data_IF_918949409550
#
_entry.id   IF_918949409550
#
_cell.length_a   1.000
_cell.length_b   1.000
_cell.length_c   1.000
_cell.angle_alpha   90.00
_cell.angle_beta   90.00
_cell.angle_gamma   90.00
#
_symmetry.space_group_name_H-M   'P 1'
#
loop_
_entity.id
_entity.type
_entity.pdbx_description
1 polymer ?
#
# COMPACT_ATOMS: atom_id res chain seq x y z
N UNK A 1 23.79 13.68 4.70
CA UNK A 1 24.63 12.32 3.93
C UNK A 1 23.97 12.60 2.49
N UNK A 2 25.01 11.62 2.06
CA UNK A 2 24.11 11.17 0.87
C UNK A 2 23.49 9.50 0.75
N UNK A 3 22.40 9.10 0.50
CA UNK A 3 21.70 8.05 0.57
C UNK A 3 21.26 7.97 -1.29
N UNK A 4 21.28 6.70 -1.53
CA UNK A 4 20.90 6.09 -2.13
C UNK A 4 19.50 5.19 -2.30
N UNK A 5 18.41 5.64 -2.30
CA UNK A 5 17.11 5.17 -2.84
C UNK A 5 16.84 4.19 -4.12
N UNK A 6 16.86 2.86 -3.48
CA UNK A 6 16.44 2.03 -4.87
C UNK A 6 15.08 1.25 -5.04
N UNK A 7 14.60 2.17 -6.42
CA UNK A 7 13.07 2.11 -6.80
C UNK A 7 12.42 3.33 -6.78
N UNK A 8 12.05 3.79 -7.96
CA UNK A 8 11.37 4.96 -8.39
C UNK A 8 10.02 5.26 -7.89
N UNK A 9 9.33 3.84 -7.45
CA UNK A 9 7.79 4.22 -7.25
C UNK A 9 7.48 5.09 -6.43
N UNK A 10 6.26 5.00 -5.76
CA UNK A 10 5.55 6.20 -4.83
C UNK A 10 6.74 5.80 -3.06
N UNK A 11 6.91 4.64 -3.01
CA UNK A 11 7.68 4.65 -1.54
C UNK A 11 8.40 5.14 -1.97
N UNK A 12 9.51 5.03 -3.06
CA UNK A 12 10.89 5.67 -3.29
C UNK A 12 10.95 7.10 -3.41
N UNK A 13 9.77 7.51 -4.04
CA UNK A 13 9.89 8.89 -4.11
C UNK A 13 9.53 9.66 -2.59
N UNK A 14 8.54 9.54 -2.36
CA UNK A 14 7.81 10.03 -0.71
C UNK A 14 8.97 9.52 0.28
N UNK A 15 10.00 8.86 0.50
CA UNK A 15 10.90 8.50 0.91
C UNK A 15 11.85 9.44 0.91
N UNK A 16 12.63 9.74 -0.53
CA UNK A 16 13.29 10.69 -0.85
C UNK A 16 13.24 12.15 -0.83
N UNK A 17 11.53 12.49 -0.89
CA UNK A 17 11.20 13.67 -0.58
C UNK A 17 11.46 13.96 1.38
N UNK A 18 11.50 12.71 1.87
CA UNK A 18 11.55 12.89 3.45
C UNK A 18 13.03 13.25 3.76
N UNK A 19 13.45 12.89 2.85
CA UNK A 19 15.25 12.80 3.15
C UNK A 19 15.70 14.00 2.91
N UNK A 20 15.76 14.59 1.46
CA UNK A 20 15.73 16.07 0.96
C UNK A 20 15.29 16.92 1.77
N UNK A 21 13.43 16.85 2.52
CA UNK A 21 13.17 17.82 3.24
C UNK A 21 14.40 18.38 4.37
N UNK A 22 14.99 16.75 4.95
CA UNK A 22 16.00 16.77 6.33
C UNK A 22 17.11 17.32 5.87
N UNK A 23 17.58 17.58 4.40
CA UNK A 23 18.58 18.32 4.09
C UNK A 23 20.28 17.27 3.77
N UNK A 24 19.59 15.60 3.52
CA UNK A 24 20.34 14.71 2.99
C UNK A 24 20.73 15.29 1.34
N UNK A 25 21.69 14.25 1.05
CA UNK A 25 21.69 14.38 -0.82
C UNK A 25 21.21 13.05 -0.92
N UNK A 26 20.29 13.02 -2.06
CA UNK A 26 19.43 11.91 -2.36
C UNK A 26 19.97 11.30 -3.44
N UNK A 27 20.53 10.28 -4.14
CA UNK A 27 20.02 9.93 -5.40
C UNK A 27 19.07 8.30 -5.63
N UNK A 28 18.38 8.68 -6.75
CA UNK A 28 17.66 7.33 -6.64
C UNK A 28 17.95 6.61 -8.13
N UNK A 29 17.98 5.34 -7.72
CA UNK A 29 18.31 4.19 -9.06
C UNK A 29 17.22 3.47 -8.94
N UNK A 30 16.60 3.50 -10.45
CA UNK A 30 15.19 2.76 -10.91
C UNK A 30 15.96 1.94 -11.85
N UNK A 31 15.36 1.18 -11.67
CA UNK A 31 15.97 -0.11 -13.44
C UNK A 31 14.92 0.38 -14.65
N UNK A 32 13.52 1.35 -14.80
CA UNK A 32 12.76 1.42 -15.65
C UNK A 32 13.59 3.16 -16.64
N UNK A 33 13.34 2.97 -17.47
CA UNK A 33 13.57 4.75 -18.10
C UNK A 33 12.31 5.87 -17.71
N UNK A 34 11.76 5.74 -16.62
CA UNK A 34 11.18 6.65 -15.91
C UNK A 34 10.79 6.43 -14.14
N UNK A 35 10.11 7.25 -13.76
CA UNK A 35 8.98 6.75 -12.49
C UNK A 35 7.78 5.97 -12.31
N UNK A 36 7.65 5.46 -11.48
CA UNK A 36 6.34 4.69 -11.17
C UNK A 36 6.09 3.90 -12.30
N UNK A 37 6.36 3.16 -12.82
CA UNK A 37 6.64 2.05 -14.33
C UNK A 37 5.93 0.80 -13.49
N UNK A 38 6.14 0.27 -12.33
CA UNK A 38 5.68 -0.60 -11.37
C UNK A 38 4.55 -0.62 -11.42
N UNK A 39 4.10 -1.07 -10.01
CA UNK A 39 2.78 -1.17 -9.30
C UNK A 39 1.97 0.65 -8.83
N UNK A 40 3.12 1.18 -9.31
CA UNK A 40 2.34 2.44 -9.42
C UNK A 40 2.16 3.49 -10.38
N UNK A 41 1.95 2.77 -11.60
CA UNK A 41 1.57 3.17 -12.65
C UNK A 41 -0.26 3.46 -12.97
N UNK A 42 -0.40 1.68 -12.46
CA UNK A 42 -1.65 1.81 -12.53
C UNK A 42 -2.23 0.77 -11.11
N UNK A 43 -2.83 1.60 -10.59
CA UNK A 43 -3.41 0.77 -9.17
C UNK A 43 -5.05 1.25 -9.24
N UNK A 44 -5.40 1.22 -8.17
CA UNK A 44 -7.12 1.25 -7.85
C UNK A 44 -6.77 3.15 -7.78
N UNK A 45 -6.14 3.87 -7.18
CA UNK A 45 -6.00 5.39 -7.02
C UNK A 45 -6.63 5.59 -5.59
N UNK A 46 -6.52 4.68 -4.54
CA UNK A 46 -7.92 4.83 -3.43
C UNK A 46 -6.80 4.90 -2.93
N UNK A 47 -7.23 6.26 -1.70
CA UNK A 47 -6.36 6.27 -0.58
C UNK A 47 -7.34 6.12 0.56
N UNK A 48 -7.54 4.73 1.07
CA UNK A 48 -8.14 3.76 1.69
C UNK A 48 -7.90 3.99 3.24
N UNK A 49 -7.55 5.05 3.66
CA UNK A 49 -7.24 5.09 5.71
C UNK A 49 -8.01 4.28 6.11
N UNK A 50 -9.29 3.77 5.85
CA UNK A 50 -10.29 3.30 6.85
C UNK A 50 -10.54 2.23 6.62
N UNK A 51 -10.11 1.42 4.91
CA UNK A 51 -10.15 0.27 4.81
C UNK A 51 -8.90 -0.21 4.62
N UNK A 52 -8.11 -0.39 5.84
CA UNK A 52 -6.70 -1.04 5.82
C UNK A 52 -6.95 -2.08 6.68
N UNK A 53 -6.83 -2.92 6.29
CA UNK A 53 -7.30 -4.22 6.70
C UNK A 53 -5.79 -5.67 6.62
N UNK A 54 -5.66 -6.49 7.97
CA UNK A 54 -4.79 -7.16 7.45
C UNK A 54 -5.06 -8.29 6.60
N UNK A 55 -3.85 -8.75 5.71
CA UNK A 55 -4.71 -9.81 4.77
C UNK A 55 -4.92 -10.93 5.48
N UNK A 56 -4.28 -11.73 6.24
CA UNK A 56 -4.55 -12.72 7.45
C UNK A 56 -6.21 -12.76 8.14
N UNK A 57 -6.91 -12.99 7.58
CA UNK A 57 -8.16 -12.99 8.43
C UNK A 57 -8.61 -14.05 9.08
N UNK A 58 -9.06 -13.92 10.27
CA UNK A 58 -9.97 -15.77 10.96
C UNK A 58 -10.45 -16.43 10.12
N UNK A 59 -11.36 -15.73 9.39
CA UNK A 59 -12.17 -16.51 8.28
C UNK A 59 -11.03 -16.91 6.87
N UNK A 60 -10.21 -16.71 7.07
CA UNK A 60 -9.53 -17.01 5.84
C UNK A 60 -9.03 -18.70 6.21
N UNK A 61 -8.78 -19.14 7.66
CA UNK A 61 -8.51 -20.57 7.64
C UNK A 61 -9.68 -21.63 7.32
N UNK A 62 -10.59 -21.77 7.62
CA UNK A 62 -11.94 -22.63 7.25
C UNK A 62 -11.92 -22.74 5.62
N UNK A 63 -11.97 -21.66 5.34
CA UNK A 63 -11.90 -21.17 3.88
C UNK A 63 -10.24 -21.70 2.71
N UNK A 64 -9.41 -22.07 3.48
CA UNK A 64 -8.58 -22.01 2.88
C UNK A 64 -8.02 -23.81 1.93
N UNK A 65 -8.94 -24.85 2.11
CA UNK A 65 -9.26 -25.71 1.51
C UNK A 65 -9.63 -25.37 0.14
N UNK A 66 -10.70 -24.65 0.28
CA UNK A 66 -11.26 -24.28 -1.16
C UNK A 66 -10.29 -23.26 -1.72
N UNK A 67 -9.58 -22.42 -1.14
CA UNK A 67 -8.45 -21.39 -2.17
C UNK A 67 -7.43 -22.19 -3.00
N UNK A 68 -6.79 -23.44 -1.58
CA UNK A 68 -6.14 -24.31 -2.00
C UNK A 68 -6.34 -24.98 -3.58
N UNK A 69 -7.61 -25.23 -3.41
CA UNK A 69 -8.19 -25.72 -4.85
C UNK A 69 -8.60 -25.12 -6.17
N UNK A 70 -8.38 -24.01 -6.21
CA UNK A 70 -8.52 -22.37 -6.59
C UNK A 70 -10.18 -22.32 -6.97
N UNK A 71 -10.49 -22.69 -5.93
CA UNK A 71 -12.35 -23.04 -6.31
C UNK A 71 -12.72 -21.25 -5.77
N UNK A 72 -11.75 -20.27 -5.31
CA UNK A 72 -12.40 -19.03 -4.92
C UNK A 72 -11.83 -18.26 -6.13
N UNK A 73 -12.45 -17.18 -6.48
CA UNK A 73 -12.39 -16.29 -7.63
C UNK A 73 -11.82 -15.34 -7.36
N UNK A 74 -11.21 -14.55 -6.66
CA UNK A 74 -10.67 -13.60 -5.98
C UNK A 74 -9.15 -14.06 -5.50
N UNK A 75 -8.82 -15.29 -5.10
CA UNK A 75 -7.60 -15.88 -4.71
C UNK A 75 -7.00 -16.77 -5.90
N UNK A 76 -6.04 -16.46 -6.65
CA UNK A 76 -5.63 -17.95 -6.90
C UNK A 76 -4.25 -17.96 -6.50
N UNK A 77 -4.38 -19.53 -6.02
CA UNK A 77 -3.37 -19.94 -5.00
C UNK A 77 -1.91 -20.56 -5.39
N UNK A 78 -1.18 -20.73 -5.33
CA UNK A 78 0.51 -21.64 -6.40
C UNK A 78 1.02 -22.13 -5.10
N UNK A 79 0.80 -23.77 -5.29
CA UNK A 79 1.61 -24.55 -4.02
C UNK A 79 3.43 -23.65 -4.03
N UNK A 80 3.49 -23.84 -2.89
CA UNK A 80 4.72 -23.38 -2.46
C UNK A 80 6.09 -24.35 -2.84
N UNK A 81 6.67 -23.75 -3.97
CA UNK A 81 7.92 -24.41 -4.22
C UNK A 81 9.37 -24.60 -4.01
N UNK A 82 9.97 -23.55 -2.86
CA UNK A 82 10.69 -23.04 -1.78
C UNK A 82 10.29 -23.69 -0.41
N UNK A 83 11.57 -23.81 0.19
CA UNK A 83 11.15 -23.36 1.99
C UNK A 83 10.91 -22.44 2.03
N UNK A 84 11.17 -21.38 2.03
CA UNK A 84 11.10 -20.02 2.12
C UNK A 84 9.53 -19.44 1.98
N UNK A 85 8.75 -20.04 0.93
CA UNK A 85 7.44 -19.80 0.58
C UNK A 85 6.78 -20.93 1.38
N UNK A 86 7.38 -21.79 1.73
CA UNK A 86 6.37 -22.98 2.88
C UNK A 86 6.46 -22.37 4.15
N UNK A 87 7.73 -21.20 4.49
CA UNK A 87 7.64 -20.90 6.39
C UNK A 87 7.02 -19.53 6.14
N UNK A 88 6.77 -18.69 4.97
CA UNK A 88 5.93 -17.61 4.83
C UNK A 88 4.16 -18.17 4.81
N UNK A 89 3.95 -19.16 4.36
CA UNK A 89 2.42 -19.78 4.17
C UNK A 89 2.20 -20.54 5.83
N UNK A 90 3.53 -20.41 6.36
CA UNK A 90 3.02 -20.59 7.93
C UNK A 90 3.17 -19.54 8.86
N UNK A 91 3.91 -18.87 8.92
CA UNK A 91 3.38 -17.42 9.20
C UNK A 91 2.69 -17.10 8.41
N UNK A 92 2.18 -16.97 7.63
CA UNK A 92 0.56 -16.38 7.20
C UNK A 92 -0.57 -16.80 7.68
N UNK A 93 -0.87 -18.37 8.15
CA UNK A 93 -1.44 -19.00 8.94
C UNK A 93 -1.46 -18.61 9.99
N UNK A 94 -0.59 -18.48 10.61
CA UNK A 94 -0.48 -17.99 12.43
C UNK A 94 -0.87 -16.91 12.37
N UNK A 95 -0.43 -15.40 11.38
CA UNK A 95 -1.33 -14.02 11.40
C UNK A 95 -2.73 -14.34 11.10
N UNK A 96 -3.27 -15.26 11.04
CA UNK A 96 -4.66 -15.58 10.80
C UNK A 96 -5.43 -15.74 12.08
N UNK A 97 -4.98 -16.19 13.09
CA UNK A 97 -5.11 -16.34 14.42
C UNK A 97 -6.03 -14.86 14.82
N UNK A 98 -7.29 -15.18 15.57
CA UNK A 98 -7.92 -13.90 16.21
C UNK A 98 -6.95 -13.10 16.99
N UNK A 99 -6.22 -13.30 17.77
CA UNK A 99 -5.71 -12.38 18.65
C UNK A 99 -4.51 -11.30 18.00
N UNK A 100 -3.65 -12.43 17.34
CA UNK A 100 -2.88 -11.53 16.26
C UNK A 100 -3.24 -10.82 15.20
N UNK A 101 -4.13 -10.84 14.39
CA UNK A 101 -5.17 -10.35 13.58
C UNK A 101 -5.84 -9.38 14.28
N UNK A 102 -6.41 -9.16 15.15
CA UNK A 102 -6.53 -7.78 15.98
C UNK A 102 -5.46 -6.58 15.87
N UNK A 103 -4.26 -7.39 16.77
CA UNK A 103 -3.40 -6.72 17.00
C UNK A 103 -2.30 -5.82 15.49
N UNK A 104 -2.43 -6.55 14.46
CA UNK A 104 -2.53 -6.32 13.27
C UNK A 104 -3.35 -5.64 12.53
N UNK A 105 -4.56 -5.30 12.91
CA UNK A 105 -5.45 -4.56 12.26
C UNK A 105 -5.65 -3.12 13.31
N UNK A 106 -4.60 -3.34 14.39
CA UNK A 106 -4.57 -1.63 15.58
C UNK A 106 -3.07 -1.17 14.91
N UNK A 107 -2.41 -2.03 14.85
CA UNK A 107 -1.03 -1.36 13.97
C UNK A 107 -1.23 -1.04 12.45
N UNK A 108 -2.13 -1.41 11.79
CA UNK A 108 -2.37 -1.16 10.07
C UNK A 108 -3.01 -0.03 10.48
N UNK A 109 -3.99 0.18 11.54
CA UNK A 109 -5.05 1.56 11.83
C UNK A 109 -4.11 2.71 12.14
N UNK A 110 -3.74 2.44 12.54
CA UNK A 110 -2.48 3.55 13.42
C UNK A 110 -1.58 4.19 12.34
N UNK A 111 -0.95 3.14 11.54
CA UNK A 111 -0.31 3.74 10.30
C UNK A 111 -0.34 4.18 9.18
N UNK A 112 -2.06 3.90 8.79
CA UNK A 112 -2.69 4.48 7.96
C UNK A 112 -3.07 5.67 8.35
N UNK A 113 -3.27 5.87 9.44
CA UNK A 113 -3.83 7.62 9.91
C UNK A 113 -3.12 8.06 9.82
N UNK A 114 -1.78 7.85 10.73
CA UNK A 114 -0.56 8.39 10.45
C UNK A 114 -0.08 8.95 9.17
N UNK A 115 -0.06 7.92 7.89
CA UNK A 115 0.09 8.10 6.47
C UNK A 115 -0.86 9.18 6.02
N UNK A 116 -1.97 9.06 6.48
CA UNK A 116 -3.48 9.99 6.23
C UNK A 116 -2.50 11.71 6.56
N UNK A 117 -2.68 11.91 7.68
CA UNK A 117 -1.52 13.16 8.05
C UNK A 117 -0.67 13.82 7.11
N UNK A 118 0.29 12.60 7.01
CA UNK A 118 1.25 12.67 6.65
C UNK A 118 1.24 13.83 4.60
N UNK A 119 0.34 12.25 4.32
CA UNK A 119 0.02 12.99 3.21
C UNK A 119 -0.45 14.64 3.11
N UNK A 120 -1.79 14.45 3.75
CA UNK A 120 -2.41 15.75 3.49
C UNK A 120 -1.09 17.14 3.93
N UNK A 121 -0.31 17.19 4.53
CA UNK A 121 0.76 17.70 5.10
C UNK A 121 1.49 18.30 3.72
N UNK A 122 2.05 17.25 2.99
CA UNK A 122 2.90 17.15 1.60
C UNK A 122 1.94 17.94 1.04
N UNK A 123 0.51 17.52 0.58
CA UNK A 123 -0.06 17.68 0.01
C UNK A 123 -0.53 19.53 -0.38
N UNK A 124 -0.64 20.16 0.66
CA UNK A 124 -0.97 21.46 1.48
C UNK A 124 0.79 22.23 1.04
N UNK A 125 1.42 21.61 1.13
CA UNK A 125 3.16 22.27 1.50
C UNK A 125 3.07 22.15 0.04
N UNK A 126 3.28 20.83 -1.15
CA UNK A 126 3.55 21.03 -2.58
C UNK A 126 2.54 21.51 -3.59
N UNK A 127 1.36 21.23 -3.12
CA UNK A 127 -0.25 21.42 -3.90
C UNK A 127 -0.08 21.18 -4.78
N UNK A 128 0.15 19.70 -5.26
CA UNK A 128 -0.03 18.90 -6.75
C UNK A 128 -1.36 19.19 -6.96
N UNK A 129 -1.35 18.53 -8.80
CA UNK A 129 -2.41 18.41 -9.30
C UNK A 129 -2.10 16.60 -9.62
N UNK A 130 -2.92 15.78 -9.49
CA UNK A 130 -2.95 14.41 -9.49
C UNK A 130 -4.30 13.43 -9.47
N UNK A 131 -5.21 14.66 -9.81
CA UNK A 131 -6.90 14.02 -9.99
C UNK A 131 -7.12 13.56 -8.42
N UNK A 132 -6.52 14.21 -7.15
CA UNK A 132 -6.97 14.40 -5.71
C UNK A 132 -8.32 14.37 -5.71
N UNK A 133 -9.28 13.92 -5.18
CA UNK A 133 -10.97 14.02 -4.97
C UNK A 133 -10.90 13.27 -3.16
N UNK A 134 -11.55 14.19 -2.67
CA UNK A 134 -12.14 13.86 -1.29
C UNK A 134 -13.42 12.89 -1.35
N UNK A 135 -13.84 11.71 -1.89
CA UNK A 135 -14.59 11.04 -2.65
C UNK A 135 -15.77 10.16 -2.05
N UNK A 136 -14.78 10.41 -0.64
CA UNK A 136 -15.41 8.51 0.23
C UNK A 136 -15.58 7.65 -0.21
N UNK A 137 -15.58 6.75 0.37
CA UNK A 137 -15.83 5.45 -0.17
C UNK A 137 -16.92 4.31 0.44
N UNK A 138 -17.54 3.61 -0.51
CA UNK A 138 -18.44 2.49 0.01
C UNK A 138 -18.07 1.03 -0.81
N UNK A 139 -18.41 0.19 0.29
CA UNK A 139 -17.80 -1.18 -0.03
C UNK A 139 -19.86 -1.98 0.54
N UNK A 140 -19.51 -2.54 -0.68
CA UNK A 140 -21.24 -3.70 -0.65
C UNK A 140 -20.93 -4.96 -0.60
N UNK A 141 -21.82 -5.52 0.36
CA UNK A 141 -21.69 -6.89 0.89
C UNK A 141 -22.77 -7.86 0.27
N UNK A 142 -22.23 -8.80 -0.36
CA UNK A 142 -23.89 -9.92 -0.78
C UNK A 142 -24.12 -10.51 0.16
N UNK A 143 -22.88 -10.76 1.15
CA UNK A 143 -23.20 -12.23 2.13
C UNK A 143 -23.35 -11.09 3.68
N UNK A 144 -24.08 -12.06 4.32
CA UNK A 144 -24.91 -11.58 5.52
C UNK A 144 -23.56 -11.75 6.56
N UNK A 145 -23.14 -13.18 6.46
CA UNK A 145 -21.71 -13.05 7.55
C UNK A 145 -20.65 -12.20 7.24
N UNK A 146 -20.29 -11.55 5.71
CA UNK A 146 -19.16 -11.30 5.86
C UNK A 146 -19.48 -9.35 6.19
N UNK A 147 -20.99 -8.99 6.17
CA UNK A 147 -21.21 -7.61 6.39
C UNK A 147 -20.73 -7.92 7.69
N UNK A 148 -21.66 -8.47 8.27
CA UNK A 148 -21.55 -8.62 10.22
C UNK A 148 -20.07 -8.90 10.68
N UNK A 149 -19.15 -9.84 10.16
CA UNK A 149 -18.07 -9.34 10.53
C UNK A 149 -17.19 -8.36 10.36
N UNK A 150 -17.42 -7.70 9.17
CA UNK A 150 -16.94 -6.15 8.78
C UNK A 150 -17.64 -4.96 9.84
N UNK A 151 -18.87 -5.55 9.89
CA UNK A 151 -19.60 -4.42 11.13
C UNK A 151 -19.47 -4.62 12.74
N UNK A 152 -19.11 -5.81 12.96
CA UNK A 152 -18.55 -5.91 14.21
C UNK A 152 -16.38 -5.33 14.47
N UNK A 153 -15.93 -5.52 13.19
CA UNK A 153 -14.73 -4.83 13.98
C UNK A 153 -14.90 -3.29 14.01
N UNK A 154 -15.83 -2.52 13.43
CA UNK A 154 -16.10 -1.16 13.65
C UNK A 154 -15.67 -0.90 15.04
N UNK A 155 -16.14 -1.19 15.91
CA UNK A 155 -16.02 -0.98 17.41
C UNK A 155 -14.44 -0.71 17.78
N UNK A 156 -13.49 -2.12 17.43
CA UNK A 156 -12.46 -1.63 17.46
C UNK A 156 -11.42 -0.78 16.58
N UNK A 157 -11.62 -0.39 15.10
CA UNK A 157 -10.83 0.41 14.25
C UNK A 157 -11.81 2.05 14.95
N UNK A 158 -12.64 2.05 15.44
CA UNK A 158 -13.34 3.70 15.94
C UNK A 158 -12.24 4.04 16.71
N UNK A 159 -11.55 3.12 17.56
CA UNK A 159 -10.98 3.59 19.01
C UNK A 159 -9.61 4.51 18.42
N UNK A 160 -9.50 3.90 17.08
CA UNK A 160 -8.38 4.92 16.25
C UNK A 160 -8.57 5.52 15.61
N UNK A 161 -9.71 6.16 15.67
CA UNK A 161 -10.11 7.23 14.42
C UNK A 161 -10.67 6.90 13.18
N UNK A 162 -11.09 5.34 12.83
CA UNK A 162 -11.34 5.15 12.05
C UNK A 162 -13.07 5.75 11.99
N UNK A 163 -13.39 6.17 10.55
CA UNK A 163 -14.81 7.21 10.61
C UNK A 163 -15.74 5.75 9.93
N UNK A 164 -15.54 4.87 10.07
CA UNK A 164 -16.38 3.69 8.85
C UNK A 164 -17.58 3.22 9.71
N UNK A 165 -18.90 3.85 8.97
CA UNK A 165 -19.91 3.44 9.80
C UNK A 165 -20.36 2.63 8.72
N UNK A 166 -21.48 1.07 9.43
CA UNK A 166 -21.68 0.62 8.89
C UNK A 166 -23.40 1.53 8.10
N UNK A 167 -24.13 0.83 7.04
CA UNK A 167 -25.26 0.85 6.40
C UNK A 167 -26.45 0.00 5.99
N UNK A 168 -27.03 -0.06 6.08
CA UNK A 168 -28.33 -1.03 5.58
C UNK A 168 -28.47 -0.18 4.04
N UNK A 169 -28.42 -1.39 3.48
CA UNK A 169 -29.04 -1.00 1.72
C UNK A 169 -29.88 0.52 1.34
N UNK A 170 -30.90 0.69 2.29
CA UNK A 170 -31.45 1.81 2.00
C UNK A 170 -30.62 3.08 2.43
N UNK A 171 -30.27 2.95 3.42
CA UNK A 171 -29.45 3.96 3.79
C UNK A 171 -27.97 4.33 2.49
N UNK A 172 -27.62 3.02 2.19
CA UNK A 172 -26.15 3.17 1.01
C UNK A 172 -26.65 3.66 0.00
N UNK A 173 -28.23 3.97 -0.85
CA UNK A 173 -28.60 3.80 -1.84
C UNK A 173 -28.78 5.09 -1.59
N UNK A 174 -28.95 6.18 -0.43
CA UNK A 174 -28.99 7.16 -0.22
C UNK A 174 -27.84 8.23 -0.61
N UNK A 175 -26.87 7.52 -0.16
CA UNK A 175 -25.38 7.65 -0.38
C UNK A 175 -24.43 7.22 -1.76
N UNK A 176 -25.37 6.62 -2.24
CA UNK A 176 -24.97 6.18 -3.27
C UNK A 176 -25.80 5.72 -4.11
N UNK A 177 -26.46 6.72 -5.11
CA UNK A 177 -27.51 6.09 -6.06
C UNK A 177 -27.89 5.20 -6.79
N UNK A 178 -26.04 4.88 -7.77
CA UNK A 178 -25.83 4.12 -8.84
C UNK A 178 -25.98 2.84 -8.24
N UNK A 179 -26.13 2.60 -6.77
CA UNK A 179 -26.06 1.32 -6.29
C UNK A 179 -27.91 0.36 -6.66
N UNK A 180 -28.69 1.65 -6.97
CA UNK A 180 -29.90 1.14 -7.42
C UNK A 180 -29.68 0.39 -8.66
N UNK A 181 -28.86 0.99 -9.85
CA UNK A 181 -29.13 0.39 -10.72
C UNK A 181 -28.08 -1.18 -11.04
N UNK A 182 -28.21 -1.44 -9.46
CA UNK A 182 -27.21 -2.73 -9.25
C UNK A 182 -27.75 -3.89 -9.63
N UNK A 183 -28.16 -5.38 -10.42
CA UNK A 183 -28.56 -6.37 -10.63
C UNK A 183 -27.95 -7.15 -9.90
N UNK A 184 -28.52 -6.67 -8.44
CA UNK A 184 -27.65 -7.95 -7.49
C UNK A 184 -27.91 -7.39 -5.84
N UNK A 185 -28.50 -8.25 -5.14
CA UNK A 185 -28.63 -8.23 -3.74
C UNK A 185 -27.18 -8.03 -2.87
N UNK A 186 -27.38 -7.23 -1.85
CA UNK A 186 -26.28 -7.24 -0.80
C UNK A 186 -26.93 -6.89 0.23
N UNK A 187 -26.52 -7.36 1.29
CA UNK A 187 -26.73 -7.38 3.02
C UNK A 187 -26.48 -5.92 3.62
N UNK A 188 -25.73 -5.64 2.57
CA UNK A 188 -25.56 -4.08 3.63
C UNK A 188 -24.47 -3.23 3.03
N UNK A 189 -23.60 -2.65 3.54
CA UNK A 189 -22.66 -1.47 3.30
C UNK A 189 -21.47 -1.49 4.46
N UNK A 190 -20.76 -0.88 4.07
CA UNK A 190 -19.79 0.02 4.96
C UNK A 190 -19.37 0.80 4.40
N UNK A 191 -19.41 2.31 5.05
CA UNK A 191 -18.76 3.65 4.35
C UNK A 191 -18.02 4.24 5.26
N UNK A 192 -16.95 5.02 4.42
CA UNK A 192 -15.58 5.63 5.33
C UNK A 192 -15.93 7.03 4.34
N UNK A 193 -16.38 8.21 4.96
CA UNK A 193 -16.36 9.32 4.79
C UNK A 193 -15.16 10.45 4.08
N UNK A 194 -14.11 9.55 4.75
CA UNK A 194 -12.99 10.56 4.88
C UNK A 194 -11.81 9.63 3.80
N UNK A 195 -12.07 8.43 3.15
CA UNK A 195 -11.31 7.66 2.33
C UNK A 195 -11.41 8.75 1.36
N UNK A 196 -10.62 8.86 0.06
CA UNK A 196 -9.99 9.54 -0.84
C UNK A 196 -9.28 9.02 -1.71
N UNK A 197 -9.52 9.82 -3.19
CA UNK A 197 -9.04 9.46 -4.35
C UNK A 197 -7.82 10.00 -4.70
N UNK A 198 -7.21 9.58 -5.93
CA UNK A 198 -5.76 10.46 -7.19
C UNK A 198 -4.93 9.21 -7.73
N UNK A 199 -5.15 10.17 -8.77
CA UNK A 199 -3.78 9.09 -9.73
C UNK A 199 -2.41 9.29 -8.84
N UNK A 200 -2.24 7.80 -8.74
CA UNK A 200 -0.77 7.84 -8.32
C UNK A 200 0.33 7.76 -9.55
N UNK A 201 0.17 7.70 -10.24
CA UNK A 201 1.48 7.97 -11.26
C UNK A 201 1.59 9.55 -11.76
N UNK A 202 0.31 10.26 -11.85
CA UNK A 202 0.49 11.58 -11.96
C UNK A 202 1.00 12.51 -10.21
N UNK A 203 0.93 11.76 -9.08
CA UNK A 203 1.60 12.00 -7.38
C UNK A 203 3.15 11.68 -8.01
N UNK A 204 3.35 10.77 -8.40
CA UNK A 204 4.58 10.21 -8.32
C UNK A 204 5.60 11.16 -9.44
N UNK A 205 5.13 11.25 -10.90
CA UNK A 205 5.69 12.57 -11.71
C UNK A 205 5.82 14.24 -10.76
N UNK A 206 4.65 14.60 -10.17
CA UNK A 206 4.93 15.72 -9.73
C UNK A 206 5.88 15.92 -8.61
N UNK A 207 6.08 14.54 -8.06
CA UNK A 207 7.47 14.75 -6.91
C UNK A 207 8.36 14.30 -6.89
N UNK A 208 8.95 13.54 -8.57
CA UNK A 208 10.15 13.69 -9.14
C UNK A 208 10.20 14.68 -9.73
N UNK A 209 9.21 15.70 -10.52
CA UNK A 209 9.90 17.12 -11.01
C UNK A 209 10.29 18.22 -9.43
N UNK A 210 9.62 18.11 -8.42
CA UNK A 210 9.93 18.69 -7.00
C UNK A 210 11.46 18.27 -6.73
N UNK A 211 11.41 16.91 -6.65
CA UNK A 211 12.59 16.52 -6.23
C UNK A 211 13.85 16.81 -7.10
N UNK A 212 13.87 17.04 -8.34
CA UNK A 212 14.84 17.21 -9.53
C UNK A 212 15.07 18.62 -9.32
N UNK A 213 14.19 19.45 -8.77
CA UNK A 213 14.20 21.18 -8.53
C UNK A 213 15.28 20.71 -7.24
N UNK A 214 14.90 20.37 -6.41
CA UNK A 214 15.86 20.16 -4.94
C UNK A 214 17.50 19.34 -4.97
N UNK A 215 17.51 19.07 -6.61
CA UNK A 215 18.53 18.50 -6.46
C UNK A 215 19.08 16.86 -6.33
N UNK A 216 17.85 16.36 -6.05
CA UNK A 216 17.93 15.11 -6.31
C UNK A 216 18.50 14.24 -7.39
N UNK A 217 19.75 13.38 -7.71
CA UNK A 217 19.81 13.43 -8.78
C UNK A 217 19.13 11.44 -9.38
N UNK A 218 18.52 10.90 -10.27
CA UNK A 218 18.09 10.02 -10.73
C UNK A 218 18.75 9.09 -11.81
N UNK A 219 18.69 8.05 -11.89
CA UNK A 219 19.80 7.31 -12.31
C UNK A 219 18.79 5.93 -12.86
N UNK A 220 18.28 6.07 -14.15
CA UNK A 220 17.09 5.16 -14.74
C UNK A 220 17.99 4.85 -15.37
N UNK A 221 17.51 3.30 -15.95
CA UNK A 221 17.80 1.83 -16.31
C UNK A 221 18.94 1.36 -15.87
N UNK A 222 19.19 1.38 -14.39
CA UNK A 222 19.90 1.07 -13.33
C UNK A 222 19.15 0.26 -12.26
N UNK A 223 19.43 -0.88 -13.15
CA UNK A 223 18.60 -2.39 -12.08
C UNK A 223 20.33 -3.06 -11.20
N UNK A 224 19.36 -2.78 -9.87
CA UNK A 224 20.71 -3.31 -8.81
C UNK A 224 20.31 -5.10 -8.60
N UNK A 225 21.50 -5.66 -8.71
CA UNK A 225 21.77 -7.19 -8.76
C UNK A 225 21.91 -7.29 -7.27
N UNK A 226 22.57 -6.58 -6.53
CA UNK A 226 23.12 -7.47 -5.04
C UNK A 226 24.04 -6.00 -4.33
N UNK A 227 23.56 -6.43 -2.87
CA UNK A 227 24.40 -5.44 -2.13
C UNK A 227 25.72 -5.95 -2.00
N UNK A 228 26.99 -5.28 -2.23
CA UNK A 228 28.45 -4.77 -1.80
C UNK A 228 28.69 -5.06 -0.69
N UNK A 229 29.04 -6.02 0.10
CA UNK A 229 29.87 -5.74 1.60
C UNK A 229 30.92 -6.31 1.52
N UNK A 230 31.71 -5.53 2.60
CA UNK A 230 33.01 -5.90 3.17
C UNK A 230 33.24 -5.49 5.13
N UNK A 231 33.73 -6.68 5.39
CA UNK A 231 34.07 -7.03 6.73
C UNK A 231 32.39 -6.44 7.67
N UNK A 232 30.88 -6.40 7.39
CA UNK A 232 30.11 -6.26 7.68
C UNK A 232 29.09 -4.74 7.38
N UNK A 233 30.41 -4.28 7.00
CA UNK A 233 29.99 -2.77 6.42
C UNK A 233 29.83 -2.97 4.45
N UNK A 234 28.46 -2.18 4.56
CA UNK A 234 28.00 -1.60 2.83
C UNK A 234 29.16 -0.72 2.22
N UNK A 235 29.30 -1.11 1.36
CA UNK A 235 30.74 -0.52 0.48
C UNK A 235 29.66 -0.04 -0.70
N UNK A 236 28.67 -1.05 -1.31
CA UNK A 236 28.03 0.06 -2.27
C UNK A 236 27.33 -1.56 -3.57
N UNK A 237 26.41 -0.81 -4.34
CA UNK A 237 25.24 -1.74 -5.35
C UNK A 237 25.84 -2.43 -6.07
N UNK A 238 25.71 -3.80 -6.50
CA UNK A 238 25.99 -3.84 -8.07
C UNK A 238 25.33 -3.99 -9.15
N UNK A 239 25.09 -2.85 -9.88
CA UNK A 239 23.90 -2.74 -10.73
C UNK A 239 24.26 -3.39 -12.36
N UNK A 240 23.46 -3.39 -13.19
CA UNK A 240 23.97 -3.57 -14.63
C UNK A 240 24.96 -2.68 -15.59
N UNK A 241 25.11 -1.69 -14.86
CA UNK A 241 25.95 -0.49 -15.11
C UNK A 241 27.60 -0.52 -14.32
N UNK A 242 27.64 -1.62 -13.05
CA UNK A 242 28.75 -1.53 -12.77
C UNK A 242 28.41 -1.32 -11.40
N UNK A 243 29.58 -1.33 -10.32
CA UNK A 243 29.70 -0.77 -9.13
C UNK A 243 28.84 0.75 -9.07
N UNK A 244 28.36 0.81 -8.12
CA UNK A 244 27.78 1.94 -7.63
C UNK A 244 28.29 2.05 -5.83
N UNK A 245 29.29 3.14 -5.46
CA UNK A 245 29.61 3.24 -4.37
C UNK A 245 28.63 4.04 -3.48
N UNK A 246 28.11 2.95 -2.44
CA UNK A 246 27.50 3.85 -1.29
C UNK A 246 27.45 3.05 0.53
N UNK A 247 27.33 4.42 1.20
CA UNK A 247 27.46 3.72 2.46
C UNK A 247 25.81 3.25 3.13
N UNK A 248 25.23 4.19 2.63
CA UNK A 248 23.43 4.13 2.79
C UNK A 248 22.58 4.11 1.67
N UNK A 249 21.84 3.10 2.16
CA UNK A 249 20.70 2.21 0.60
C UNK A 249 19.82 2.31 1.53
N UNK A 250 18.67 2.92 0.94
CA UNK A 250 17.23 2.53 1.19
C UNK A 250 16.75 1.68 -0.04
N UNK A 251 15.83 0.41 0.31
CA UNK A 251 15.32 -0.48 -0.56
C UNK A 251 14.01 -0.39 -0.76
N UNK A 252 13.34 0.18 -1.97
CA UNK A 252 11.73 0.29 -1.82
C UNK A 252 11.64 0.19 -3.66
N UNK A 253 12.41 -1.28 -3.33
CA UNK A 253 11.94 -1.81 -4.90
C UNK A 253 10.48 -2.73 -5.11
N UNK A 254 9.92 -2.42 -4.19
CA UNK A 254 8.59 -2.92 -4.09
C UNK A 254 8.16 -4.40 -3.93
N UNK A 255 7.76 -5.40 -5.04
CA UNK A 255 7.33 -7.01 -4.71
C UNK A 255 8.63 -7.62 -5.38
N UNK A 256 9.88 -6.78 -5.75
CA UNK A 256 11.12 -7.39 -6.30
C UNK A 256 12.26 -7.39 -5.56
N UNK A 257 12.16 -6.92 -4.04
CA UNK A 257 12.95 -6.29 -2.85
C UNK A 257 13.56 -7.75 -2.62
#
# INVERSE_FOLDING_TARGET
MHIHVVGAGVVGLTTAYYLTKKGHKVTILEKEDSVAKGSSFANGGQLSYCFSDPLGKPNLIPKFLGIALNRDPAIKFNLPKSAESFRWLINFASNCRPELHKNNQIALAKLSLASKSLFHDLQDHLNFKFDHHKSSKIALFEKEEDFQYEKNSLETKSLFGNDNVALTLKEAKLKEPGIKDLNRNFAGAIFSESDEVGDTYLFCMALKEWLEDKGTDFLFDTEIKSIVKNNNKIEGLNSNKGLISSSKIIICAGTFT
#
